data_IF_422000637335
#
_entry.id   IF_422000637335
#
_cell.length_a   1.000
_cell.length_b   1.000
_cell.length_c   1.000
_cell.angle_alpha   90.00
_cell.angle_beta   90.00
_cell.angle_gamma   90.00
#
_symmetry.space_group_name_H-M   'P 1'
#
loop_
_entity.id
_entity.type
_entity.pdbx_description
1 polymer ?
#
# COMPACT_ATOMS: atom_id res chain seq x y z
N UNK A 1 2.59 -14.28 6.44
CA UNK A 1 1.09 -14.31 7.86
C UNK A 1 1.74 -13.35 8.61
N UNK A 2 0.72 -13.10 9.50
CA UNK A 2 0.65 -11.76 10.07
C UNK A 2 -0.35 -12.25 11.57
N UNK A 3 0.18 -12.56 12.92
CA UNK A 3 -0.77 -12.68 13.54
C UNK A 3 -0.34 -11.40 14.56
N UNK A 4 -2.34 -10.68 14.94
CA UNK A 4 -2.62 -9.41 15.96
C UNK A 4 -2.38 -10.22 17.54
N UNK A 5 -2.19 -10.40 18.38
CA UNK A 5 -2.68 -10.69 19.40
C UNK A 5 -3.52 -9.43 20.25
N UNK A 6 -4.83 -9.85 21.25
CA UNK A 6 -5.71 -9.34 21.39
C UNK A 6 -4.70 -8.28 22.64
N UNK A 7 -4.94 -6.86 22.38
CA UNK A 7 -4.26 -6.23 23.55
C UNK A 7 -5.65 -4.99 24.20
N UNK A 8 -5.22 -5.01 25.95
CA UNK A 8 -5.84 -4.42 26.37
C UNK A 8 -5.90 -2.89 26.87
N UNK A 9 -5.41 -2.67 26.03
CA UNK A 9 -5.40 -0.65 25.72
C UNK A 9 -5.06 -0.79 23.85
N UNK A 10 -5.91 -1.29 23.09
CA UNK A 10 -6.23 -0.66 21.90
C UNK A 10 -5.94 0.15 21.49
N UNK A 11 -6.35 1.51 22.14
CA UNK A 11 -6.16 3.15 21.62
C UNK A 11 -4.82 3.38 22.18
N UNK A 12 -3.52 2.70 23.02
CA UNK A 12 -2.53 3.13 22.96
C UNK A 12 -1.70 2.02 22.20
N UNK A 13 -1.52 1.47 21.30
CA UNK A 13 -0.78 0.40 20.19
C UNK A 13 -1.48 0.56 18.92
N UNK A 14 -0.92 -0.05 17.53
CA UNK A 14 -1.34 -0.24 16.50
C UNK A 14 -0.47 -1.48 15.82
N UNK A 15 -1.28 -2.09 15.30
CA UNK A 15 -1.05 -3.61 14.63
C UNK A 15 0.10 -3.42 13.53
N UNK A 16 -0.65 -2.73 12.65
CA UNK A 16 0.74 -1.90 11.61
C UNK A 16 0.43 -0.62 11.19
N UNK A 17 1.57 0.18 11.37
CA UNK A 17 1.49 1.46 11.15
C UNK A 17 0.71 2.03 9.36
N UNK A 18 0.61 3.00 9.63
CA UNK A 18 0.16 3.45 8.03
C UNK A 18 1.38 3.61 7.65
N UNK A 19 1.01 2.75 6.13
CA UNK A 19 1.81 2.63 4.86
C UNK A 19 0.84 2.53 3.53
N UNK A 20 1.77 2.72 2.76
CA UNK A 20 1.53 1.63 1.15
C UNK A 20 2.09 0.52 1.00
N UNK A 21 1.77 -0.48 -0.06
CA UNK A 21 2.53 -1.65 -0.43
C UNK A 21 3.18 -1.15 -1.36
N UNK A 22 5.15 -1.56 -1.31
CA UNK A 22 5.68 -1.15 -2.32
C UNK A 22 5.71 -1.69 -3.55
N UNK A 23 5.17 -2.96 -3.58
CA UNK A 23 5.06 -3.66 -5.15
C UNK A 23 3.98 -3.56 -6.06
N UNK A 24 3.41 -4.55 -6.79
CA UNK A 24 2.47 -4.53 -7.76
C UNK A 24 1.15 -4.47 -7.05
N UNK A 25 0.67 -5.83 -6.66
CA UNK A 25 -0.52 -5.98 -5.71
C UNK A 25 -0.25 -7.12 -4.34
N UNK A 26 -1.13 -6.34 -3.39
CA UNK A 26 -1.16 -7.28 -2.21
C UNK A 26 -2.99 -8.27 -2.19
N UNK A 27 -2.71 -9.44 -1.83
CA UNK A 27 -3.60 -10.49 -1.71
C UNK A 27 -4.04 -10.89 -0.09
N UNK A 28 -4.97 -10.18 0.66
CA UNK A 28 -5.30 -10.57 1.63
C UNK A 28 -5.68 -11.54 1.76
N UNK A 29 -5.82 -12.29 2.64
CA UNK A 29 -7.23 -13.46 3.52
C UNK A 29 -7.13 -13.22 4.67
N UNK A 30 -8.16 -13.15 5.26
CA UNK A 30 -8.59 -12.65 6.48
C UNK A 30 -8.30 -14.51 6.85
N UNK A 31 -7.98 -15.14 7.97
CA UNK A 31 -8.30 -16.21 8.54
C UNK A 31 -9.09 -16.44 9.69
N UNK A 32 -9.28 -15.26 10.66
CA UNK A 32 -10.91 -15.48 11.17
C UNK A 32 -11.67 -13.66 10.70
N UNK A 33 -12.70 -13.51 11.61
CA UNK A 33 -13.65 -12.56 11.25
C UNK A 33 -13.45 -11.40 12.20
N UNK A 34 -11.75 -11.02 12.85
CA UNK A 34 -11.93 -9.89 13.78
C UNK A 34 -11.34 -8.44 12.76
N UNK A 35 -11.95 -7.94 13.21
CA UNK A 35 -11.84 -6.28 12.48
C UNK A 35 -10.46 -5.52 12.54
N UNK A 36 -9.97 -5.06 11.65
CA UNK A 36 -8.90 -3.85 11.94
C UNK A 36 -8.68 -3.36 10.79
N UNK A 37 -8.37 -4.03 9.99
CA UNK A 37 -7.81 -3.04 8.58
C UNK A 37 -8.42 -2.09 8.28
N UNK A 38 -8.11 -1.14 7.76
CA UNK A 38 -8.45 0.35 7.11
C UNK A 38 -7.77 1.17 6.50
N UNK A 39 -8.36 1.61 5.43
CA UNK A 39 -7.69 2.17 4.27
C UNK A 39 -7.79 3.79 4.70
N UNK A 40 -6.92 4.62 4.24
CA UNK A 40 -6.89 5.86 4.03
C UNK A 40 -7.83 6.52 2.97
N UNK A 41 -8.91 7.34 2.93
CA UNK A 41 -9.42 7.87 1.64
C UNK A 41 -9.90 9.07 2.37
N UNK A 42 -9.34 10.70 1.02
CA UNK A 42 -10.00 11.63 1.88
C UNK A 42 -9.38 12.65 3.08
N UNK A 43 -8.32 12.06 3.52
CA UNK A 43 -7.93 12.31 4.98
C UNK A 43 -8.61 11.79 6.00
N UNK A 44 -9.51 10.86 5.83
CA UNK A 44 -10.17 9.41 6.79
C UNK A 44 -10.02 8.21 6.51
N UNK A 45 -9.74 7.29 7.87
CA UNK A 45 -9.67 6.19 7.63
C UNK A 45 -11.20 5.88 7.58
N UNK A 46 -10.73 4.01 6.73
CA UNK A 46 -12.49 3.62 6.64
C UNK A 46 -12.13 2.32 7.05
N UNK A 47 -12.72 1.43 8.08
CA UNK A 47 -12.82 0.15 8.19
C UNK A 47 -13.01 -0.71 7.07
N UNK A 48 -12.18 -2.33 7.00
CA UNK A 48 -12.58 -3.03 5.99
C UNK A 48 -13.02 -4.28 6.85
N UNK A 49 -14.52 -4.69 6.75
CA UNK A 49 -14.83 -5.41 7.43
C UNK A 49 -14.32 -7.15 6.66
N UNK A 50 -13.90 -7.83 7.75
CA UNK A 50 -13.66 -9.20 6.86
C UNK A 50 -14.83 -10.24 6.81
N UNK A 51 -14.51 -10.56 5.20
CA UNK A 51 -15.77 -10.88 4.50
C UNK A 51 -15.51 -12.88 4.14
N UNK A 52 -16.11 -13.56 4.71
CA UNK A 52 -16.10 -14.70 4.27
C UNK A 52 -15.69 -15.66 3.04
N UNK A 53 -14.89 -16.04 2.85
CA UNK A 53 -13.92 -16.25 1.43
C UNK A 53 -14.01 -15.29 0.42
N UNK A 54 -13.54 -14.40 0.89
CA UNK A 54 -13.31 -13.20 -0.02
C UNK A 54 -11.66 -12.86 0.21
N UNK A 55 -10.57 -12.39 -0.92
CA UNK A 55 -10.27 -11.30 -0.80
C UNK A 55 -9.57 -10.12 -1.11
N UNK A 56 -8.78 -9.40 0.25
CA UNK A 56 -8.83 -8.05 0.19
C UNK A 56 -7.44 -7.95 -1.08
N UNK A 57 -7.96 -7.28 -1.84
CA UNK A 57 -6.73 -6.71 -3.47
C UNK A 57 -6.78 -5.33 -2.98
N UNK A 58 -5.27 -5.14 -2.57
CA UNK A 58 -4.60 -3.93 -2.53
C UNK A 58 -3.55 -3.58 -3.98
N UNK A 59 -3.52 -2.36 -4.39
CA UNK A 59 -2.52 -1.92 -5.41
C UNK A 59 -1.65 -1.31 -4.81
N UNK A 60 -0.25 -1.58 -5.59
CA UNK A 60 0.85 -1.10 -4.85
C UNK A 60 1.61 -0.27 -5.68
N UNK A 61 2.75 0.09 -4.93
CA UNK A 61 3.50 1.81 -5.56
C UNK A 61 3.99 1.39 -6.94
N UNK A 62 4.71 0.22 -7.28
CA UNK A 62 4.91 -0.43 -8.79
C UNK A 62 3.62 0.08 -9.58
N UNK A 63 2.34 -0.42 -9.11
CA UNK A 63 1.48 -0.70 -10.30
C UNK A 63 0.53 0.93 -10.16
N UNK A 64 1.14 1.52 -9.04
CA UNK A 64 0.67 2.81 -9.42
C UNK A 64 0.98 3.74 -10.60
N UNK A 65 2.85 3.73 -10.77
CA UNK A 65 3.67 3.78 -11.98
C UNK A 65 3.59 3.76 -12.61
N UNK A 66 3.44 1.90 -13.25
CA UNK A 66 3.13 1.34 -14.51
C UNK A 66 1.69 2.07 -15.02
N UNK A 67 0.74 2.17 -14.39
CA UNK A 67 -0.73 2.79 -14.74
C UNK A 67 -0.42 4.26 -14.87
N UNK A 68 1.01 4.78 -14.41
CA UNK A 68 0.59 6.16 -14.71
C UNK A 68 -0.03 7.37 -13.61
N UNK A 69 -0.31 6.66 -12.77
CA UNK A 69 -1.10 6.92 -11.56
C UNK A 69 -3.00 6.64 -11.36
N UNK A 70 -3.51 6.00 -12.94
CA UNK A 70 -4.99 5.81 -12.99
C UNK A 70 -4.81 4.79 -11.85
N UNK A 71 -4.12 3.42 -11.36
CA UNK A 71 -4.59 3.18 -9.94
C UNK A 71 -3.98 3.64 -9.10
N UNK A 72 -4.61 3.45 -8.03
CA UNK A 72 -3.91 4.86 -6.54
C UNK A 72 -3.65 3.51 -5.56
N UNK A 73 -2.30 3.31 -5.49
CA UNK A 73 -2.07 2.70 -3.95
C UNK A 73 -2.45 3.16 -2.72
N UNK A 74 -2.97 2.79 -1.98
CA UNK A 74 -3.91 2.86 -0.81
C UNK A 74 -2.99 3.20 0.48
N UNK A 75 -2.64 4.24 0.76
CA UNK A 75 -2.41 3.75 2.48
C UNK A 75 -3.28 3.13 3.22
N UNK A 76 -3.04 2.49 4.19
CA UNK A 76 -3.75 1.34 5.10
C UNK A 76 -2.88 1.05 6.52
N UNK A 77 -3.29 0.86 7.07
CA UNK A 77 -3.16 0.18 8.56
C UNK A 77 -4.14 -1.04 9.09
N UNK A 78 -3.57 -1.40 10.07
CA UNK A 78 -4.01 -2.33 11.09
C UNK A 78 -4.09 -2.04 12.57
N UNK A 79 -5.45 -1.96 12.63
CA UNK A 79 -5.45 -2.01 14.64
C UNK A 79 -5.69 -3.16 14.83
N UNK A 80 -5.63 -2.79 16.52
CA UNK A 80 -6.03 -4.17 17.22
C UNK A 80 -6.94 -4.48 17.98
N UNK A 81 -7.77 -5.30 18.15
CA UNK A 81 -8.73 -5.70 18.83
C UNK A 81 -8.66 -5.63 20.49
N UNK A 82 -9.29 -5.63 21.25
CA UNK A 82 -9.14 -5.89 22.77
C UNK A 82 -9.55 -7.17 23.48
N UNK A 83 -10.10 -7.99 22.74
CA UNK A 83 -10.55 -9.52 23.16
C UNK A 83 -10.01 -9.96 22.33
N UNK A 84 -9.84 -10.35 21.25
CA UNK A 84 -9.70 -10.97 20.03
C UNK A 84 -9.14 -10.63 19.25
N UNK A 85 -8.06 -12.07 19.07
CA UNK A 85 -6.44 -12.25 18.04
C UNK A 85 -7.35 -12.03 17.13
N UNK A 86 -6.16 -11.30 15.37
CA UNK A 86 -6.63 -10.93 14.57
C UNK A 86 -5.39 -11.91 13.78
N UNK A 87 -5.66 -12.75 12.50
CA UNK A 87 -4.33 -13.69 11.57
C UNK A 87 -4.61 -13.21 10.08
N UNK A 88 -4.01 -12.49 9.48
CA UNK A 88 -4.16 -12.94 8.38
C UNK A 88 -3.06 -13.36 7.08
N UNK A 89 -3.23 -14.26 5.88
CA UNK A 89 -2.47 -14.29 4.94
C UNK A 89 -2.26 -12.95 4.31
N UNK A 90 -1.44 -12.80 4.12
CA UNK A 90 -0.61 -11.33 2.70
C UNK A 90 -0.08 -12.26 2.01
N UNK A 91 -0.43 -12.10 0.59
CA UNK A 91 0.62 -12.43 -0.53
C UNK A 91 0.99 -11.38 -1.23
N UNK A 92 2.03 -10.84 -1.35
CA UNK A 92 2.51 -9.46 -2.08
C UNK A 92 3.33 -10.26 -4.23
N UNK A 93 2.67 -9.95 -4.78
CA UNK A 93 2.49 -9.86 -6.09
C UNK A 93 3.55 -8.92 -6.88
N UNK A 94 4.76 -9.18 -7.20
CA UNK A 94 5.72 -8.06 -7.49
C UNK A 94 4.93 -7.60 -9.38
N UNK A 95 5.34 -6.57 -9.81
CA UNK A 95 5.35 -6.36 -11.43
C UNK A 95 6.45 -7.13 -12.02
N UNK A 96 5.65 -7.31 -13.14
CA UNK A 96 7.04 -8.01 -14.31
C UNK A 96 7.39 -6.70 -15.01
N UNK A 97 8.79 -6.25 -14.39
CA UNK A 97 8.89 -4.29 -14.72
C UNK A 97 10.27 -4.29 -16.07
N UNK A 98 10.69 -5.35 -16.00
CA UNK A 98 11.68 -5.69 -17.09
C UNK A 98 12.88 -4.76 -16.81
N UNK A 99 13.45 -5.10 -15.28
CA UNK A 99 14.22 -3.98 -14.73
C UNK A 99 14.09 -2.62 -14.70
N UNK A 100 12.87 -1.84 -15.10
CA UNK A 100 13.17 -0.52 -15.09
C UNK A 100 10.96 -0.53 -14.60
N UNK A 101 11.09 0.40 -13.77
CA UNK A 101 9.69 1.41 -13.48
C UNK A 101 9.35 2.46 -13.89
N UNK A 102 8.32 2.20 -14.53
CA UNK A 102 8.27 3.30 -15.29
C UNK A 102 7.05 3.51 -16.03
N UNK A 103 5.59 4.37 -16.05
CA UNK A 103 4.92 3.99 -16.60
C UNK A 103 4.54 3.68 -17.99
N UNK A 104 3.80 2.78 -18.69
CA UNK A 104 3.72 2.20 -19.85
C UNK A 104 3.51 2.86 -21.13
N UNK A 105 3.98 2.53 -21.71
CA UNK A 105 3.31 3.12 -23.32
C UNK A 105 2.17 3.40 -23.03
N UNK A 106 1.73 4.64 -23.64
CA UNK A 106 0.70 4.83 -24.14
C UNK A 106 -0.50 5.75 -23.27
N UNK A 107 -0.21 5.85 -21.88
CA UNK A 107 -0.87 6.74 -20.91
C UNK A 107 -0.79 7.64 -20.67
N UNK A 108 -0.53 8.67 -22.27
CA UNK A 108 0.14 10.05 -22.04
C UNK A 108 0.80 10.23 -21.60
N UNK A 109 1.39 11.91 -20.99
CA UNK A 109 2.70 12.14 -20.45
C UNK A 109 2.82 11.70 -19.00
N UNK A 110 4.30 11.22 -18.71
CA UNK A 110 4.60 10.68 -17.80
C UNK A 110 4.71 11.65 -16.29
N UNK A 111 3.80 10.87 -15.55
CA UNK A 111 3.67 11.45 -14.08
C UNK A 111 4.45 11.17 -12.93
N UNK A 112 5.60 9.90 -13.85
CA UNK A 112 6.65 9.22 -12.95
C UNK A 112 7.89 9.33 -13.62
N UNK A 113 8.86 9.11 -13.00
CA UNK A 113 10.23 9.10 -13.68
C UNK A 113 10.49 7.48 -14.05
N UNK A 114 11.09 7.17 -15.18
CA UNK A 114 11.52 6.36 -14.98
C UNK A 114 12.65 5.69 -13.83
N UNK A 115 13.18 4.84 -13.08
CA UNK A 115 13.76 4.05 -12.34
C UNK A 115 14.12 2.42 -12.48
N UNK A 116 15.74 2.34 -12.25
CA UNK A 116 15.93 0.79 -12.26
C UNK A 116 15.19 0.45 -11.05
N UNK A 117 14.49 -1.38 -11.08
CA UNK A 117 14.49 -1.46 -10.01
C UNK A 117 14.74 -1.83 -8.88
N UNK A 118 16.34 -2.06 -8.90
CA UNK A 118 17.35 -2.12 -8.29
C UNK A 118 17.34 -1.09 -6.90
N UNK A 119 17.54 0.14 -7.97
CA UNK A 119 17.40 1.38 -7.14
C UNK A 119 16.10 1.91 -6.06
N UNK A 120 14.48 1.59 -7.19
CA UNK A 120 13.72 1.56 -6.67
C UNK A 120 13.15 0.93 -5.03
N UNK A 121 13.80 -0.79 -5.29
CA UNK A 121 13.67 -1.51 -3.78
C UNK A 121 14.34 -0.83 -3.03
N UNK A 122 15.77 -0.32 -3.30
CA UNK A 122 16.97 0.25 -1.98
C UNK A 122 16.17 1.66 -1.79
N UNK A 123 15.42 2.33 -2.67
CA UNK A 123 14.77 3.41 -2.18
C UNK A 123 13.47 3.37 -1.64
N UNK A 124 12.64 2.42 -1.80
CA UNK A 124 11.51 2.30 -1.32
C UNK A 124 11.99 1.89 0.05
N UNK A 125 12.87 0.97 0.72
CA UNK A 125 13.45 0.33 1.77
C UNK A 125 13.75 1.73 2.97
N UNK A 126 14.41 2.60 2.60
CA UNK A 126 14.86 3.32 3.35
C UNK A 126 13.92 4.24 3.20
N UNK A 127 12.79 4.63 2.39
CA UNK A 127 11.56 5.56 2.83
C UNK A 127 10.71 5.20 3.70
N UNK A 128 10.44 3.61 3.48
CA UNK A 128 9.79 2.84 4.79
C UNK A 128 10.88 3.04 6.33
N UNK A 129 11.95 3.35 6.57
CA UNK A 129 12.51 3.48 7.82
C UNK A 129 12.12 5.35 8.22
N UNK A 130 12.53 5.89 7.30
CA UNK A 130 12.22 7.21 7.22
C UNK A 130 10.73 7.41 7.57
N UNK A 131 10.15 6.65 7.10
CA UNK A 131 8.19 6.59 7.55
C UNK A 131 8.05 8.34 6.28
N UNK A 132 8.56 8.08 4.98
CA UNK A 132 8.81 8.54 3.88
C UNK A 132 7.96 7.77 2.78
N UNK A 133 7.24 7.96 1.64
CA UNK A 133 6.93 7.48 0.31
C UNK A 133 7.68 7.69 -0.59
N UNK A 134 8.37 6.68 -1.20
CA UNK A 134 9.59 6.68 -1.96
C UNK A 134 9.15 6.88 -3.34
N UNK A 135 7.82 6.66 -3.91
CA UNK A 135 7.36 7.13 -5.16
C UNK A 135 6.75 8.36 -5.36
N UNK A 136 7.01 9.32 -4.59
CA UNK A 136 6.44 10.25 -4.17
C UNK A 136 7.72 11.76 -4.64
N UNK A 137 8.61 10.92 -4.61
CA UNK A 137 10.21 11.27 -5.15
C UNK A 137 10.22 10.97 -6.85
N UNK A 138 9.62 10.51 -7.22
CA UNK A 138 9.52 9.73 -8.72
C UNK A 138 8.57 10.84 -9.75
N UNK A 139 7.80 11.58 -8.93
CA UNK A 139 6.93 12.36 -9.51
C UNK A 139 7.08 13.53 -10.90
N UNK A 140 7.35 13.49 -11.96
CA UNK A 140 7.35 14.58 -12.62
C UNK A 140 6.51 16.04 -12.33
N UNK A 141 7.37 17.32 -12.78
CA UNK A 141 6.86 18.42 -13.11
C UNK A 141 5.28 18.36 -13.09
N UNK A 142 4.66 17.88 -14.23
CA UNK A 142 3.56 17.24 -14.86
C UNK A 142 2.49 16.89 -13.43
N UNK A 143 2.97 16.06 -12.73
CA UNK A 143 2.35 15.55 -11.35
C UNK A 143 2.19 16.07 -10.10
N UNK A 144 2.59 17.72 -10.30
CA UNK A 144 2.51 18.32 -9.21
C UNK A 144 1.80 19.24 -9.64
N UNK A 145 0.86 19.78 -10.36
CA UNK A 145 -0.08 20.88 -10.86
C UNK A 145 -1.51 20.20 -10.77
N UNK A 146 -1.51 19.12 -10.23
CA UNK A 146 -2.94 18.32 -9.73
C UNK A 146 -3.38 18.35 -8.33
N UNK A 147 -2.83 18.39 -7.94
CA UNK A 147 -2.76 18.95 -6.71
C UNK A 147 -3.80 19.74 -5.89
N UNK A 148 -4.75 20.26 -6.40
CA UNK A 148 -5.90 20.80 -6.81
C UNK A 148 -7.27 20.51 -7.52
N UNK A 149 -8.11 19.81 -6.56
CA UNK A 149 -9.29 19.15 -6.35
C UNK A 149 -9.80 18.41 -5.39
#
# INVERSE_FOLDING_TARGET
>A
MHHYPPCRHPDKVIGITPHHDGLGLALLLHVDDTPGLQVRRGGRWFPLDPLPGALVVNVGDILQVLTNGEYRSAEHRVLVDAERGRATVVMFQDACVAGTVRPLPGLGEARYRAIEYGEYVKGNFRALVEGTRFVDSLRTNVAQDEKVI
#
